data_IF_777422724019
#
_entry.id   IF_777422724019
#
_cell.length_a   1.000
_cell.length_b   1.000
_cell.length_c   1.000
_cell.angle_alpha   90.00
_cell.angle_beta   90.00
_cell.angle_gamma   90.00
#
_symmetry.space_group_name_H-M   'P 1'
#
loop_
_entity.id
_entity.type
_entity.pdbx_description
1 polymer ?
#
# COMPACT_ATOMS: atom_id res chain seq x y z
N UNK A 1 -0.32 43.64 42.98
CA UNK A 1 0.50 42.70 41.55
C UNK A 1 -0.41 41.38 41.73
N UNK A 2 -1.10 41.73 40.52
CA UNK A 2 -1.46 39.90 40.24
C UNK A 2 -1.44 39.79 39.09
N UNK A 3 0.11 39.87 38.35
CA UNK A 3 0.10 38.95 37.30
C UNK A 3 0.41 37.05 37.34
N UNK A 4 0.13 36.58 38.14
CA UNK A 4 1.00 35.46 38.52
C UNK A 4 0.08 34.37 38.61
N UNK A 5 -0.92 34.44 38.35
CA UNK A 5 -2.06 33.58 38.76
C UNK A 5 -2.47 33.59 37.29
N UNK A 6 -2.38 33.95 36.28
CA UNK A 6 -2.98 33.66 34.53
C UNK A 6 -1.68 33.19 33.80
N UNK A 7 -0.33 33.41 34.33
CA UNK A 7 0.71 32.46 33.70
C UNK A 7 0.79 31.09 33.93
N UNK A 8 0.18 30.90 35.43
CA UNK A 8 0.08 29.18 35.42
C UNK A 8 -1.20 28.33 34.57
N UNK A 9 -2.29 29.38 34.67
CA UNK A 9 -3.21 28.63 34.02
C UNK A 9 -2.85 28.70 32.51
N UNK A 10 -1.67 29.95 31.90
CA UNK A 10 -1.64 29.69 30.68
C UNK A 10 -0.58 28.58 30.46
N UNK A 11 0.27 28.28 31.21
CA UNK A 11 1.39 27.21 30.79
C UNK A 11 0.74 25.60 30.96
N UNK A 12 -0.66 25.49 31.80
CA UNK A 12 -1.37 24.38 31.97
C UNK A 12 -2.28 24.28 30.84
N UNK A 13 -2.56 25.24 29.96
CA UNK A 13 -3.99 25.05 29.14
C UNK A 13 -2.53 24.68 27.49
N UNK A 14 -1.45 25.46 27.37
CA UNK A 14 -0.23 24.91 26.59
C UNK A 14 0.13 23.44 26.73
N UNK A 15 0.42 23.09 27.53
CA UNK A 15 0.71 21.67 27.74
C UNK A 15 -0.61 21.16 27.55
N UNK A 16 -1.82 21.00 28.19
CA UNK A 16 -3.06 20.79 27.47
C UNK A 16 -2.84 20.39 26.03
N UNK A 17 -2.47 21.36 25.25
CA UNK A 17 -2.95 21.51 24.11
C UNK A 17 -1.76 21.12 23.14
N UNK A 18 -0.71 20.60 23.71
CA UNK A 18 0.43 19.46 23.20
C UNK A 18 0.03 18.27 23.66
N UNK A 19 -0.77 17.90 24.57
CA UNK A 19 -0.98 16.27 25.19
C UNK A 19 -2.12 16.43 23.89
N UNK A 20 -2.83 16.92 23.93
CA UNK A 20 -3.99 16.67 22.68
C UNK A 20 -3.59 16.17 21.21
N UNK A 21 -2.13 16.97 20.64
CA UNK A 21 -1.34 16.81 19.37
C UNK A 21 -0.89 15.30 19.82
N UNK A 22 -0.46 14.35 21.21
CA UNK A 22 -0.26 13.56 21.21
C UNK A 22 -0.91 12.52 21.11
N UNK A 23 -2.53 12.50 21.98
CA UNK A 23 -3.33 11.92 21.48
C UNK A 23 -4.14 11.79 20.48
N UNK A 24 -3.96 12.51 19.47
CA UNK A 24 -4.44 12.98 18.10
C UNK A 24 -3.33 11.26 17.34
N UNK A 25 -2.29 11.46 17.53
CA UNK A 25 -0.94 10.84 17.00
C UNK A 25 -1.24 9.27 17.52
N UNK A 26 -2.01 9.28 19.12
CA UNK A 26 -1.99 7.84 19.16
C UNK A 26 -3.16 7.27 18.66
N UNK A 27 -4.13 8.32 18.11
CA UNK A 27 -5.60 7.74 17.82
C UNK A 27 -5.28 6.96 16.18
N UNK A 28 -4.39 8.39 15.30
CA UNK A 28 -3.95 8.54 14.34
C UNK A 28 -3.28 6.46 14.15
N UNK A 29 -2.25 6.59 14.60
CA UNK A 29 -1.66 5.32 14.78
C UNK A 29 -2.56 3.85 15.18
N UNK A 30 -3.09 4.12 16.17
CA UNK A 30 -4.31 3.01 16.74
C UNK A 30 -5.49 2.93 15.34
N UNK A 31 -5.68 3.62 14.78
CA UNK A 31 -6.91 3.61 13.59
C UNK A 31 -6.21 3.12 12.58
N UNK A 32 -4.93 3.65 11.85
CA UNK A 32 -4.12 3.06 10.98
C UNK A 32 -3.74 1.07 11.29
N UNK A 33 -3.10 1.08 12.59
CA UNK A 33 -2.39 -0.15 13.26
C UNK A 33 -4.35 -0.99 13.11
N UNK A 34 -5.48 -0.93 13.48
CA UNK A 34 -6.28 -1.28 13.52
C UNK A 34 -7.06 -1.79 12.11
N UNK A 35 -6.58 -0.48 10.84
CA UNK A 35 -7.07 -0.91 9.38
C UNK A 35 -5.61 -1.83 9.05
N UNK A 36 -4.53 -1.79 9.37
CA UNK A 36 -3.72 -2.79 9.33
C UNK A 36 -3.76 -4.07 9.55
N UNK A 37 -4.30 -4.10 11.01
CA UNK A 37 -4.74 -5.74 11.35
C UNK A 37 -5.47 -5.91 10.33
N UNK A 38 -6.83 -5.09 10.52
CA UNK A 38 -7.97 -6.05 9.49
C UNK A 38 -7.60 -6.56 7.71
N UNK A 39 -6.15 -5.72 7.42
CA UNK A 39 -5.72 -5.86 6.28
C UNK A 39 -4.90 -7.27 6.45
N UNK A 40 -3.98 -6.84 7.60
CA UNK A 40 -2.88 -7.89 7.32
C UNK A 40 -3.38 -9.96 7.49
N UNK A 41 -4.89 -9.39 8.27
CA UNK A 41 -5.84 -10.83 8.45
C UNK A 41 -5.66 -11.26 7.05
N UNK A 42 -6.11 -10.59 6.02
CA UNK A 42 -6.15 -10.87 4.33
C UNK A 42 -4.81 -10.70 3.68
N UNK A 43 -4.15 -9.99 4.02
CA UNK A 43 -2.61 -9.89 3.70
C UNK A 43 -1.56 -11.08 4.20
N UNK A 44 -2.10 -12.66 4.67
CA UNK A 44 -1.87 -13.59 4.92
C UNK A 44 -1.38 -14.69 3.29
N UNK A 45 -1.62 -13.76 2.32
CA UNK A 45 -1.25 -14.38 0.89
C UNK A 45 0.20 -13.91 0.62
N UNK A 46 0.82 -14.90 1.16
CA UNK A 46 2.84 -14.84 0.75
C UNK A 46 3.41 -13.88 0.09
N UNK A 47 2.62 -13.23 -1.13
CA UNK A 47 3.02 -12.44 -2.26
C UNK A 47 3.43 -10.87 -1.48
N UNK A 48 2.40 -10.60 -0.09
CA UNK A 48 2.96 -9.12 0.47
C UNK A 48 4.11 -9.20 1.14
N UNK A 49 4.82 -10.42 1.58
CA UNK A 49 6.11 -10.17 2.76
C UNK A 49 6.74 -10.53 1.63
N UNK A 50 6.96 -11.28 0.36
CA UNK A 50 8.04 -10.90 -0.75
C UNK A 50 8.51 -9.55 -1.58
N UNK A 51 7.31 -9.06 -1.58
CA UNK A 51 7.71 -7.92 -1.87
C UNK A 51 7.96 -6.78 -1.30
N UNK A 52 8.30 -7.01 0.18
CA UNK A 52 8.74 -6.13 1.02
C UNK A 52 9.96 -6.41 1.35
N UNK A 53 10.36 -7.77 1.35
CA UNK A 53 11.39 -8.45 1.05
C UNK A 53 12.56 -7.75 0.28
N UNK A 54 12.09 -8.06 -0.76
CA UNK A 54 12.51 -7.85 -2.38
C UNK A 54 12.29 -6.23 -2.48
N UNK A 55 11.66 -5.24 -1.91
CA UNK A 55 12.04 -3.80 -1.55
C UNK A 55 13.41 -3.61 -0.42
N UNK A 56 13.28 -3.96 0.34
CA UNK A 56 14.67 -4.36 1.24
C UNK A 56 15.88 -4.71 0.61
N UNK A 57 16.05 -5.76 -0.05
CA UNK A 57 17.26 -5.76 -0.96
C UNK A 57 17.27 -4.99 -1.89
N UNK A 58 16.16 -4.96 -3.07
CA UNK A 58 16.81 -3.55 -3.88
C UNK A 58 16.88 -2.08 -3.18
N UNK A 59 16.52 -1.84 -1.93
CA UNK A 59 16.85 -0.70 -1.31
C UNK A 59 18.62 -0.56 -1.54
N UNK A 60 18.79 -1.75 -0.54
CA UNK A 60 20.16 -2.13 -0.08
C UNK A 60 21.03 -2.09 -1.11
N UNK A 61 20.93 -2.82 -2.34
CA UNK A 61 21.53 -3.48 -3.70
C UNK A 61 21.26 -2.01 -4.34
N UNK A 62 20.44 -1.22 -4.63
CA UNK A 62 20.81 0.09 -5.30
C UNK A 62 21.50 0.85 -4.62
N UNK A 63 21.32 1.24 -3.34
CA UNK A 63 21.79 2.18 -2.60
C UNK A 63 23.70 1.99 -2.84
N UNK A 64 24.20 0.57 -2.66
CA UNK A 64 25.26 0.22 -2.44
C UNK A 64 26.09 0.58 -3.83
N UNK A 65 25.59 0.06 -5.26
CA UNK A 65 25.58 0.88 -6.59
C UNK A 65 25.47 2.09 -6.74
N UNK A 66 24.96 2.82 -6.27
CA UNK A 66 24.89 4.57 -6.39
C UNK A 66 25.85 4.81 -5.80
N UNK A 67 25.98 4.14 -4.84
CA UNK A 67 27.36 4.48 -3.60
C UNK A 67 28.97 4.57 -4.12
N UNK A 68 28.50 3.23 -5.04
CA UNK A 68 30.11 2.68 -5.59
C UNK A 68 30.13 3.68 -6.59
N UNK A 69 28.83 3.83 -7.85
CA UNK A 69 28.99 4.70 -9.19
C UNK A 69 29.20 6.43 -8.93
N UNK A 70 28.60 6.89 -7.64
CA UNK A 70 28.87 8.01 -7.35
C UNK A 70 29.90 9.09 -6.63
N UNK A 71 30.43 7.96 -6.09
CA UNK A 71 31.51 8.38 -5.05
C UNK A 71 33.10 9.01 -5.24
N UNK A 72 32.95 8.77 -6.64
CA UNK A 72 34.23 9.21 -7.19
C UNK A 72 34.00 10.47 -8.12
N UNK A 73 32.82 10.88 -8.64
CA UNK A 73 32.09 11.88 -9.60
C UNK A 73 31.37 13.05 -8.75
N UNK A 74 31.18 13.00 -7.22
CA UNK A 74 30.87 14.30 -6.52
C UNK A 74 31.49 14.96 -6.41
N UNK A 75 31.30 16.23 -7.34
CA UNK A 75 32.37 17.43 -7.16
C UNK A 75 31.39 18.22 -6.31
N UNK A 76 31.25 18.01 -5.00
CA UNK A 76 31.22 19.08 -3.46
C UNK A 76 29.69 18.44 -3.21
N UNK A 77 28.74 17.91 -3.60
CA UNK A 77 27.34 17.65 -3.38
C UNK A 77 26.77 16.19 -3.30
N UNK A 78 27.06 15.32 -3.89
CA UNK A 78 27.01 13.83 -4.62
C UNK A 78 26.95 12.88 -2.74
N UNK A 79 27.18 11.81 -3.18
CA UNK A 79 26.45 10.31 -2.31
C UNK A 79 27.81 10.05 -1.80
N UNK A 80 28.29 10.56 -0.34
CA UNK A 80 29.45 10.90 -0.06
C UNK A 80 29.81 9.78 0.98
N UNK A 81 28.02 9.34 1.41
CA UNK A 81 28.52 7.94 2.34
C UNK A 81 27.46 7.18 2.30
N UNK A 82 27.43 5.99 2.68
CA UNK A 82 26.45 4.89 2.42
C UNK A 82 25.30 5.32 2.53
N UNK A 83 25.44 6.12 4.14
CA UNK A 83 24.16 6.46 4.96
C UNK A 83 23.17 7.20 3.85
N UNK A 84 23.66 8.17 2.74
CA UNK A 84 22.93 9.23 2.15
C UNK A 84 22.42 8.51 0.85
N UNK A 85 23.22 7.64 0.72
CA UNK A 85 22.82 6.60 -0.85
C UNK A 85 21.38 6.10 -0.63
N UNK A 86 21.43 5.14 0.67
CA UNK A 86 20.28 4.73 1.47
C UNK A 86 19.45 5.85 1.35
N UNK A 87 19.14 7.12 2.49
CA UNK A 87 18.33 7.99 1.82
C UNK A 87 17.91 8.24 0.40
N UNK A 88 18.84 8.79 -0.47
CA UNK A 88 18.52 8.63 -1.78
C UNK A 88 17.80 7.67 -2.24
N UNK A 89 18.41 6.37 -2.14
CA UNK A 89 17.48 5.25 -2.74
C UNK A 89 15.94 4.95 -1.95
N UNK A 90 15.69 5.11 -0.92
CA UNK A 90 14.40 5.42 -0.16
C UNK A 90 13.44 6.64 -0.47
N UNK A 91 13.91 7.49 -0.86
CA UNK A 91 13.67 9.02 -1.44
C UNK A 91 12.91 8.74 -2.78
N UNK A 92 13.81 7.97 -3.18
CA UNK A 92 13.44 7.62 -5.28
C UNK A 92 12.01 6.33 -5.21
N UNK A 93 12.60 5.29 -3.96
CA UNK A 93 11.15 4.02 -4.19
C UNK A 93 10.01 4.67 -3.81
N UNK A 94 9.52 5.55 -2.77
CA UNK A 94 8.67 6.17 -2.12
C UNK A 94 8.26 7.29 -2.83
N UNK A 95 8.97 7.47 -4.22
CA UNK A 95 8.69 8.43 -5.12
C UNK A 95 7.91 10.06 -4.82
N UNK A 96 8.96 10.17 -3.53
CA UNK A 96 9.55 11.59 -2.99
C UNK A 96 10.01 12.66 -3.79
N UNK A 97 10.99 11.82 -4.43
CA UNK A 97 12.33 12.30 -4.96
C UNK A 97 13.26 12.71 -4.18
N UNK A 98 14.67 13.08 -5.17
CA UNK A 98 15.83 12.88 -3.92
C UNK A 98 16.44 13.99 -4.16
N UNK A 99 17.08 15.27 -3.22
CA UNK A 99 17.66 16.21 -3.57
C UNK A 99 19.17 16.20 -4.46
N UNK A 100 19.67 15.00 -5.05
CA UNK A 100 20.41 14.86 -5.75
C UNK A 100 19.99 13.56 -6.86
N UNK A 101 21.19 14.45 -7.92
CA UNK A 101 20.78 13.81 -9.46
C UNK A 101 22.06 12.84 -9.72
N UNK A 102 22.20 11.87 -9.89
CA UNK A 102 23.07 11.04 -10.48
C UNK A 102 23.88 12.10 -11.87
N UNK A 103 25.27 11.82 -11.87
CA UNK A 103 26.01 12.42 -13.01
C UNK A 103 26.45 11.53 -13.55
N UNK A 104 26.87 10.32 -13.42
CA UNK A 104 27.28 8.66 -13.73
C UNK A 104 26.71 8.52 -15.10
N UNK A 105 27.21 7.76 -16.32
CA UNK A 105 25.91 7.46 -17.15
C UNK A 105 25.65 5.83 -16.12
N UNK A 106 26.38 5.43 -15.83
CA UNK A 106 26.12 4.02 -14.94
C UNK A 106 24.89 4.12 -13.83
N UNK A 107 25.14 5.43 -13.23
CA UNK A 107 24.04 5.64 -11.57
C UNK A 107 22.87 6.50 -12.42
N UNK A 108 22.71 6.60 -13.84
CA UNK A 108 21.57 7.25 -14.38
C UNK A 108 20.63 6.26 -14.34
N UNK A 109 21.48 4.80 -15.47
CA UNK A 109 20.78 3.44 -15.74
C UNK A 109 20.33 3.59 -14.54
N UNK A 110 20.79 3.27 -13.25
CA UNK A 110 20.75 2.41 -12.31
C UNK A 110 19.43 3.46 -11.49
N UNK A 111 19.39 4.45 -11.60
CA UNK A 111 18.07 5.45 -10.98
C UNK A 111 16.73 5.40 -12.22
N UNK A 112 16.66 5.23 -13.30
CA UNK A 112 15.86 4.73 -14.15
C UNK A 112 15.75 3.20 -13.89
N UNK A 113 16.39 2.45 -13.35
CA UNK A 113 15.14 1.07 -12.93
C UNK A 113 15.06 0.75 -11.76
N UNK A 114 15.57 1.78 -10.51
CA UNK A 114 14.74 1.90 -9.49
C UNK A 114 13.71 2.23 -9.77
N UNK A 115 13.66 3.94 -10.40
CA UNK A 115 12.20 4.37 -10.41
C UNK A 115 11.02 3.33 -11.37
N UNK A 116 11.86 2.75 -12.16
CA UNK A 116 10.72 1.62 -12.59
C UNK A 116 10.08 0.33 -11.56
N UNK A 117 10.86 0.53 -10.85
CA UNK A 117 10.78 -0.83 -9.83
C UNK A 117 9.80 0.26 -8.57
N UNK A 118 10.23 1.50 -8.70
CA UNK A 118 9.07 2.13 -7.74
C UNK A 118 7.80 1.82 -8.55
N UNK A 119 7.32 2.56 -9.18
CA UNK A 119 6.33 2.73 -10.45
C UNK A 119 5.39 0.98 -10.20
N UNK A 120 6.52 0.22 -10.82
CA UNK A 120 5.89 -1.28 -10.24
C UNK A 120 5.12 -1.90 -9.00
N UNK A 121 5.82 -1.70 -8.21
CA UNK A 121 6.02 -1.35 -6.30
C UNK A 121 4.48 -0.85 -6.45
N UNK A 122 4.07 0.15 -6.61
CA UNK A 122 2.89 1.03 -6.58
C UNK A 122 1.74 0.53 -7.51
N UNK A 123 1.65 0.09 -8.56
CA UNK A 123 0.91 -0.70 -8.90
C UNK A 123 0.58 -1.74 -8.66
N UNK A 124 1.67 -2.73 -7.68
CA UNK A 124 1.35 -3.94 -7.03
C UNK A 124 0.47 -3.89 -5.88
N UNK A 125 0.67 -2.58 -5.05
CA UNK A 125 -0.01 -2.22 -3.92
C UNK A 125 -1.21 -1.54 -4.06
N UNK A 126 -1.37 -1.13 -5.25
CA UNK A 126 -2.82 -0.77 -5.72
C UNK A 126 -4.14 -2.01 -5.99
N UNK A 127 -3.37 -2.91 -7.23
CA UNK A 127 -3.95 -4.23 -7.15
C UNK A 127 -4.12 -4.99 -5.62
N UNK A 128 -3.11 -5.12 -4.89
CA UNK A 128 -3.55 -5.88 -3.78
C UNK A 128 -4.56 -5.29 -2.85
N UNK A 129 -4.43 -3.92 -2.94
CA UNK A 129 -5.41 -2.92 -2.16
C UNK A 129 -7.13 -3.53 -2.94
N UNK A 130 -6.92 -3.44 -4.29
CA UNK A 130 -7.97 -4.31 -4.90
C UNK A 130 -8.39 -5.35 -5.20
N UNK A 131 -7.65 -6.49 -4.61
CA UNK A 131 -7.89 -7.82 -4.63
C UNK A 131 -8.62 -7.96 -3.01
N UNK A 132 -8.22 -6.95 -2.21
CA UNK A 132 -8.56 -7.27 -1.19
C UNK A 132 -10.01 -6.75 -0.35
N UNK A 133 -10.57 -6.03 -1.17
CA UNK A 133 -11.85 -5.48 -1.54
C UNK A 133 -12.62 -6.22 -2.12
N UNK A 134 -12.35 -6.51 -3.70
CA UNK A 134 -13.02 -7.11 -4.42
C UNK A 134 -13.09 -9.03 -3.13
N UNK A 135 -11.97 -9.61 -2.94
CA UNK A 135 -11.72 -11.12 -1.78
C UNK A 135 -12.74 -10.74 -0.54
N UNK A 136 -13.23 -9.65 -0.10
CA UNK A 136 -14.29 -9.58 1.16
C UNK A 136 -15.49 -9.70 0.34
N UNK A 137 -15.70 -9.04 -0.87
CA UNK A 137 -17.25 -9.10 -1.65
C UNK A 137 -17.63 -10.34 -2.18
N UNK A 138 -16.37 -11.36 -2.51
CA UNK A 138 -16.54 -12.52 -2.27
C UNK A 138 -16.87 -13.52 -1.55
N UNK A 139 -16.32 -13.24 -0.35
CA UNK A 139 -16.38 -13.92 1.28
C UNK A 139 -17.32 -13.71 1.52
N UNK A 140 -18.97 -12.83 0.90
CA UNK A 140 -20.26 -12.70 1.13
C UNK A 140 -20.66 -13.95 0.91
N UNK A 141 -20.44 -15.38 0.70
CA UNK A 141 -20.64 -16.86 1.39
C UNK A 141 -22.37 -16.55 0.91
N UNK A 142 -23.10 -15.98 1.49
CA UNK A 142 -24.42 -15.34 1.05
C UNK A 142 -25.20 -15.37 0.07
N UNK A 143 -24.17 -14.34 -0.90
CA UNK A 143 -24.50 -13.87 -1.98
C UNK A 143 -23.83 -14.53 -3.31
N UNK A 144 -23.15 -15.64 -2.80
CA UNK A 144 -22.86 -16.44 -3.96
C UNK A 144 -23.89 -17.72 -3.67
N UNK A 145 -23.82 -18.20 -2.40
CA UNK A 145 -25.30 -19.21 -2.35
C UNK A 145 -26.47 -18.99 -3.05
N UNK A 146 -26.83 -17.46 -2.59
CA UNK A 146 -27.78 -16.94 -3.32
C UNK A 146 -28.03 -17.07 -4.86
N UNK A 147 -27.00 -16.32 -5.45
CA UNK A 147 -26.55 -16.72 -6.93
C UNK A 147 -26.77 -17.87 -7.18
N UNK A 148 -26.18 -18.48 -6.70
CA UNK A 148 -26.38 -20.46 -7.59
C UNK A 148 -27.57 -20.65 -7.30
N UNK A 149 -28.49 -20.64 -5.60
CA UNK A 149 -29.77 -20.80 -5.80
C UNK A 149 -30.89 -20.31 -6.96
N UNK A 150 -30.48 -19.31 -6.98
CA UNK A 150 -31.69 -18.62 -8.07
C UNK A 150 -31.08 -19.01 -9.39
N UNK A 151 -29.47 -19.01 -9.85
CA UNK A 151 -29.14 -20.21 -11.23
C UNK A 151 -29.85 -21.26 -11.11
N UNK A 152 -29.90 -22.68 -10.51
CA UNK A 152 -30.66 -23.84 -10.27
C UNK A 152 -32.06 -23.85 -10.22
N UNK A 153 -32.88 -22.54 -9.75
CA UNK A 153 -33.92 -22.36 -9.96
C UNK A 153 -34.87 -21.89 -11.20
N UNK A 154 -34.25 -20.91 -11.68
CA UNK A 154 -34.18 -20.74 -13.83
C UNK A 154 -34.09 -22.09 -13.74
N UNK A 155 -33.42 -22.82 -14.19
CA UNK A 155 -33.20 -24.01 -15.01
C UNK A 155 -33.82 -25.35 -14.84
N UNK A 156 -34.70 -25.07 -13.64
CA UNK A 156 -35.55 -26.17 -13.25
C UNK A 156 -37.17 -25.62 -13.59
N UNK A 157 -36.98 -24.13 -13.92
CA UNK A 157 -37.89 -23.13 -14.61
C UNK A 157 -38.12 -23.70 -16.26
N UNK A 158 -37.06 -23.54 -16.56
CA UNK A 158 -36.59 -23.89 -18.09
C UNK A 158 -37.03 -24.91 -18.57
N UNK A 159 -36.55 -26.21 -17.75
CA UNK A 159 -36.60 -27.26 -17.86
C UNK A 159 -38.36 -27.60 -17.85
N UNK A 160 -39.34 -27.32 -16.89
CA UNK A 160 -39.97 -27.77 -17.42
C UNK A 160 -41.18 -26.88 -18.43
N UNK A 161 -40.88 -25.70 -18.34
CA UNK A 161 -41.31 -24.94 -19.77
C UNK A 161 -40.79 -26.12 -21.36
N UNK A 162 -39.76 -26.43 -20.99
CA UNK A 162 -39.29 -27.32 -22.01
C UNK A 162 -40.33 -28.53 -22.96
N UNK A 163 -40.44 -28.75 -20.89
CA UNK A 163 -41.67 -30.06 -21.76
C UNK A 163 -42.48 -30.13 -21.64
N UNK A 164 -42.95 -28.78 -21.48
CA UNK A 164 -44.44 -28.72 -21.74
C UNK A 164 -44.62 -27.79 -22.83
N UNK A 165 -43.44 -27.65 -23.82
CA UNK A 165 -43.59 -27.43 -25.19
C UNK A 165 -43.68 -27.90 -25.67
N UNK A 166 -42.83 -29.28 -25.26
CA UNK A 166 -42.64 -30.61 -26.04
C UNK A 166 -44.08 -31.47 -26.10
N UNK A 167 -44.60 -31.42 -24.97
CA UNK A 167 -46.38 -32.02 -24.98
C UNK A 167 -47.26 -31.25 -25.90
N UNK A 168 -47.61 -29.56 -25.96
CA UNK A 168 -48.28 -29.28 -26.90
C UNK A 168 -47.58 -29.61 -28.30
N UNK A 169 -46.32 -29.87 -28.40
CA UNK A 169 -45.79 -30.03 -29.99
C UNK A 169 -46.37 -31.01 -30.39
N UNK A 170 -46.73 -32.52 -29.51
CA UNK A 170 -47.02 -33.72 -30.13
C UNK A 170 -48.73 -33.53 -30.35
N UNK A 171 -49.26 -32.36 -29.37
CA UNK A 171 -50.63 -32.44 -29.90
C UNK A 171 -51.65 -32.08 -30.77
N UNK A 172 -50.68 -31.57 -31.60
CA UNK A 172 -50.74 -30.74 -32.92
C UNK A 172 -50.43 -31.96 -34.19
#
# INVERSE_FOLDING_TARGET
MLPALRVFRIVRVVRLLRATRGVRLVRVITSVNRGMRALSSSMNRRGFGYVVTLTLIITLVGSAGMYAFEKDNSDGGGLNNYGTALWWTAMIITTMGSEYWPQTPEGRVLCFLLSLYAFAVFGYVTAAIATFFVGRDAENDEAEIAGAKSIAALHEEIAALRADIQALSRQK
#
